data_IF_018768280939
#
_entry.id   IF_018768280939
#
_cell.length_a   1.000
_cell.length_b   1.000
_cell.length_c   1.000
_cell.angle_alpha   90.00
_cell.angle_beta   90.00
_cell.angle_gamma   90.00
#
_symmetry.space_group_name_H-M   'P 1'
#
loop_
_entity.id
_entity.type
_entity.pdbx_description
1 polymer ?
#
# COMPACT_ATOMS: atom_id res chain seq x y z
N UNK A 1 25.72 -2.51 1.97
CA UNK A 1 24.46 -2.05 2.52
C UNK A 1 23.50 -3.70 2.21
N UNK A 2 22.75 -3.85 3.37
CA UNK A 2 21.98 -5.11 3.02
C UNK A 2 20.77 -4.30 1.96
N UNK A 3 20.20 -5.15 0.81
CA UNK A 3 19.21 -4.21 -0.31
C UNK A 3 17.84 -4.98 0.32
N UNK A 4 17.81 -5.83 1.53
CA UNK A 4 16.76 -6.70 1.56
C UNK A 4 16.81 -6.87 3.21
N UNK A 5 15.41 -7.00 3.63
CA UNK A 5 15.08 -6.51 5.58
C UNK A 5 14.03 -7.40 5.51
N UNK A 6 13.94 -8.77 5.99
CA UNK A 6 12.91 -9.24 6.60
C UNK A 6 12.53 -8.53 7.89
N UNK A 7 10.92 -8.83 7.85
CA UNK A 7 10.41 -8.40 8.96
C UNK A 7 9.22 -9.65 9.03
N UNK A 8 9.53 -10.10 10.88
CA UNK A 8 8.28 -10.71 11.03
C UNK A 8 6.76 -10.20 12.24
N UNK A 9 5.85 -10.01 11.72
CA UNK A 9 4.74 -9.07 12.07
C UNK A 9 4.52 -9.98 13.38
N UNK A 10 5.09 -10.71 14.00
CA UNK A 10 5.25 -11.65 15.57
C UNK A 10 4.68 -10.44 16.86
N UNK A 11 3.31 -10.28 17.23
CA UNK A 11 3.61 -9.25 18.50
C UNK A 11 3.69 -8.04 17.96
N UNK A 12 3.98 -6.80 19.28
CA UNK A 12 3.95 -5.63 19.16
C UNK A 12 5.02 -5.41 18.58
N UNK A 13 6.16 -5.70 18.77
CA UNK A 13 7.38 -5.26 17.34
C UNK A 13 7.19 -5.71 16.31
N UNK A 14 6.67 -6.73 15.45
CA UNK A 14 6.59 -6.71 14.48
C UNK A 14 5.41 -5.81 13.64
N UNK A 15 4.72 -5.27 14.34
CA UNK A 15 3.70 -4.71 14.05
C UNK A 15 4.09 -3.25 14.18
N UNK A 16 4.72 -3.34 15.29
CA UNK A 16 5.82 -1.69 14.68
C UNK A 16 6.48 -1.44 14.05
N UNK A 17 7.22 -1.95 13.57
CA UNK A 17 8.03 -2.02 12.41
C UNK A 17 7.62 -2.31 11.19
N UNK A 18 6.51 -2.84 10.83
CA UNK A 18 5.52 -2.67 9.96
C UNK A 18 5.36 -1.22 9.65
N UNK A 19 4.76 -0.85 10.74
CA UNK A 19 3.86 0.88 10.85
C UNK A 19 5.21 1.76 10.66
N UNK A 20 6.30 1.47 11.39
CA UNK A 20 7.80 2.40 10.82
C UNK A 20 7.95 2.06 9.57
N UNK A 21 8.17 0.92 8.41
CA UNK A 21 8.16 0.94 6.92
C UNK A 21 7.45 1.66 6.29
N UNK A 22 6.10 1.26 6.38
CA UNK A 22 4.94 1.89 5.73
C UNK A 22 5.02 3.86 5.59
N UNK A 23 5.18 3.94 7.21
CA UNK A 23 5.01 5.69 7.39
C UNK A 23 6.29 6.00 6.57
N UNK A 24 7.68 5.36 6.83
CA UNK A 24 8.63 5.87 5.76
C UNK A 24 8.67 5.69 4.44
N UNK A 25 8.35 4.42 3.81
CA UNK A 25 8.15 4.73 2.52
C UNK A 25 6.86 5.65 1.76
N UNK A 26 5.60 5.40 2.93
CA UNK A 26 4.80 6.36 1.99
C UNK A 26 4.97 8.27 2.31
N UNK A 27 5.72 8.54 3.38
CA UNK A 27 6.54 9.75 3.81
C UNK A 27 7.27 10.26 1.74
N UNK A 28 8.12 9.57 1.63
CA UNK A 28 8.86 9.15 -0.13
C UNK A 28 7.85 9.26 -1.39
N UNK A 29 6.92 8.29 -0.98
CA UNK A 29 5.73 8.39 -1.86
C UNK A 29 5.16 9.84 -2.15
N UNK A 30 4.60 10.40 -1.30
CA UNK A 30 4.20 11.76 -1.08
C UNK A 30 4.59 12.74 -1.54
N UNK A 31 6.07 12.58 -1.56
CA UNK A 31 7.31 13.86 -1.55
C UNK A 31 7.92 13.63 -2.81
N UNK A 32 7.67 12.48 -3.50
CA UNK A 32 8.48 11.95 -5.05
C UNK A 32 7.61 11.11 -5.50
N UNK A 33 6.27 11.49 -5.81
CA UNK A 33 5.12 10.30 -6.66
C UNK A 33 5.75 9.33 -7.66
N UNK A 34 5.60 8.20 -7.60
CA UNK A 34 5.51 7.30 -8.26
C UNK A 34 4.40 6.32 -8.35
N UNK A 35 4.58 5.44 -9.52
CA UNK A 35 3.59 4.61 -9.77
C UNK A 35 3.36 3.57 -8.27
N UNK A 36 2.36 2.61 -7.70
CA UNK A 36 2.04 1.98 -6.83
C UNK A 36 1.21 1.30 -7.48
N UNK A 37 1.73 -0.20 -7.30
CA UNK A 37 1.18 -1.29 -7.36
C UNK A 37 0.85 -2.38 -5.64
N UNK A 38 -0.57 -1.97 -5.75
CA UNK A 38 -1.08 -2.72 -4.53
C UNK A 38 -1.77 -4.03 -5.13
N UNK A 39 -1.30 -4.99 -4.26
CA UNK A 39 -1.77 -6.59 -4.81
C UNK A 39 -2.02 -7.45 -4.11
N UNK A 40 -3.59 -7.03 -3.17
CA UNK A 40 -3.81 -8.34 -2.46
C UNK A 40 -4.92 -8.72 -2.33
N UNK A 41 -5.18 -10.43 -2.29
CA UNK A 41 -6.46 -11.10 -1.97
C UNK A 41 -7.65 -10.28 -1.26
N UNK A 42 -7.03 -9.78 -0.19
CA UNK A 42 -8.24 -8.93 1.20
C UNK A 42 -7.83 -7.75 1.52
N UNK A 43 -8.12 -6.88 1.24
CA UNK A 43 -7.63 -5.75 1.54
C UNK A 43 -8.83 -5.44 2.50
N UNK A 44 -8.63 -4.22 3.97
CA UNK A 44 -9.21 -3.73 5.01
C UNK A 44 -8.25 -2.78 5.37
N UNK A 45 -9.14 -2.04 6.07
CA UNK A 45 -8.17 -0.33 6.44
C UNK A 45 -7.46 -1.06 7.84
N UNK A 46 -6.64 0.06 8.41
CA UNK A 46 -5.82 -0.39 9.49
C UNK A 46 -4.96 1.24 9.89
N UNK A 47 -5.04 1.46 11.22
CA UNK A 47 -3.71 2.23 11.27
C UNK A 47 -2.16 2.31 11.21
N UNK A 48 -1.60 3.25 10.43
CA UNK A 48 -0.37 3.44 10.21
C UNK A 48 0.62 4.30 10.85
N UNK A 49 0.14 5.90 11.09
CA UNK A 49 0.63 6.40 11.84
C UNK A 49 0.14 6.91 12.77
N UNK A 50 0.62 7.25 13.69
CA UNK A 50 0.55 7.94 14.68
C UNK A 50 0.80 9.66 15.39
N UNK A 51 -0.13 10.39 14.75
CA UNK A 51 -0.51 11.85 13.92
C UNK A 51 -1.10 12.52 15.75
N UNK A 52 -1.38 11.88 16.62
CA UNK A 52 -1.65 12.55 17.64
C UNK A 52 -0.64 13.66 18.30
N UNK A 53 0.61 13.55 18.09
CA UNK A 53 1.32 14.58 18.69
C UNK A 53 1.57 15.86 17.61
N UNK A 54 1.00 15.60 16.17
CA UNK A 54 1.39 16.26 15.07
C UNK A 54 2.55 16.32 14.64
N UNK A 55 3.57 15.65 14.83
CA UNK A 55 4.49 15.43 14.30
C UNK A 55 4.58 14.77 12.64
N UNK A 56 3.87 14.57 12.14
CA UNK A 56 3.54 13.97 10.79
C UNK A 56 2.50 14.88 9.61
N UNK A 57 2.09 16.15 10.44
CA UNK A 57 1.50 17.01 9.92
C UNK A 57 2.34 18.26 8.75
N UNK A 58 3.54 17.93 8.77
CA UNK A 58 4.23 17.74 7.41
C UNK A 58 3.81 17.21 6.41
N UNK A 59 3.26 16.13 6.41
CA UNK A 59 3.20 15.54 5.11
C UNK A 59 1.30 15.72 4.92
N UNK A 60 0.35 16.23 5.61
CA UNK A 60 -0.81 16.77 5.50
C UNK A 60 -1.53 17.23 6.62
N UNK A 61 -1.48 18.48 6.72
CA UNK A 61 -1.90 19.26 8.11
C UNK A 61 -3.22 18.86 8.12
N UNK A 62 -4.18 18.04 7.25
CA UNK A 62 -5.35 18.03 7.11
C UNK A 62 -5.46 16.64 8.29
N UNK A 63 -4.83 16.39 8.35
CA UNK A 63 -4.96 15.05 9.15
C UNK A 63 -4.94 15.02 10.56
N UNK A 64 -4.59 16.47 11.42
CA UNK A 64 -5.14 17.12 12.94
C UNK A 64 -4.41 15.53 13.64
N UNK A 65 -5.14 15.96 15.20
CA UNK A 65 -3.93 14.84 15.91
C UNK A 65 -4.89 13.64 16.31
N UNK A 66 -4.39 12.73 15.44
CA UNK A 66 -5.15 11.36 15.24
C UNK A 66 -4.30 10.51 14.70
N UNK A 67 -4.71 8.59 14.94
CA UNK A 67 -4.34 8.11 14.29
C UNK A 67 -4.42 8.25 12.35
N UNK A 68 -3.71 7.66 11.79
CA UNK A 68 -3.93 8.11 10.40
C UNK A 68 -3.94 6.89 9.93
N UNK A 69 -4.93 6.35 8.47
CA UNK A 69 -5.00 4.83 8.16
C UNK A 69 -4.44 4.73 7.00
N UNK A 70 -4.45 3.45 6.71
CA UNK A 70 -3.65 2.82 5.45
C UNK A 70 -4.38 3.22 4.14
N UNK A 71 -5.61 3.61 4.13
CA UNK A 71 -6.24 4.13 2.78
C UNK A 71 -6.04 5.74 3.13
N UNK A 72 -6.25 6.32 4.48
CA UNK A 72 -5.70 7.58 4.05
C UNK A 72 -4.27 8.34 3.63
N UNK A 73 -3.54 7.02 4.02
CA UNK A 73 -1.79 7.36 3.19
C UNK A 73 -2.09 7.26 2.15
N UNK A 74 -2.58 5.85 1.21
CA UNK A 74 -2.93 6.03 -0.24
C UNK A 74 -3.60 7.17 -0.42
N UNK A 75 -4.72 7.52 -0.34
CA UNK A 75 -5.84 8.66 -0.41
C UNK A 75 -4.50 9.88 -0.71
N UNK A 76 -3.76 10.41 0.46
CA UNK A 76 -2.85 11.15 0.38
C UNK A 76 -1.27 11.34 -0.65
N UNK A 77 -1.23 9.57 -1.05
CA UNK A 77 -0.02 9.38 -1.95
C UNK A 77 -0.17 9.66 -2.88
N UNK A 78 -2.00 9.36 -3.52
CA UNK A 78 -2.79 9.47 -4.77
C UNK A 78 -2.89 10.81 -4.98
N UNK A 79 -3.38 11.68 -4.45
CA UNK A 79 -3.58 13.24 -4.29
C UNK A 79 -2.14 13.73 -4.67
N UNK A 80 -1.57 13.44 -4.32
CA UNK A 80 -0.34 14.18 -4.54
C UNK A 80 0.31 13.92 -5.74
N UNK A 81 0.07 13.18 -6.50
CA UNK A 81 0.18 12.51 -8.13
C UNK A 81 0.91 11.11 -8.12
N UNK A 82 0.75 10.07 -7.26
CA UNK A 82 0.89 8.73 -7.45
C UNK A 82 0.26 8.11 -7.74
N UNK A 83 0.20 7.42 -9.05
CA UNK A 83 -0.26 6.91 -9.78
C UNK A 83 -0.27 5.52 -9.01
N UNK A 84 -1.93 4.67 -9.09
CA UNK A 84 -2.20 3.38 -8.00
C UNK A 84 -2.87 2.45 -8.81
N UNK A 85 -2.75 1.45 -8.90
CA UNK A 85 -3.00 -0.06 -9.27
C UNK A 85 -3.02 -0.84 -8.57
N UNK A 86 -4.48 -1.19 -8.55
CA UNK A 86 -4.77 -2.25 -7.13
C UNK A 86 -5.19 -3.46 -7.71
N UNK A 87 -4.76 -4.43 -7.79
CA UNK A 87 -5.43 -6.18 -8.23
C UNK A 87 -6.05 -6.88 -6.91
N UNK A 88 -6.97 -7.03 -6.97
CA UNK A 88 -7.61 -7.47 -5.79
C UNK A 88 -8.96 -8.41 -5.63
N UNK A 89 -9.61 -9.45 -5.45
CA UNK A 89 -10.48 -10.39 -5.66
C UNK A 89 -11.88 -9.36 -5.30
N UNK A 90 -12.98 -10.30 -6.17
CA UNK A 90 -14.04 -9.44 -6.57
C UNK A 90 -15.12 -9.62 -5.14
N UNK A 91 -14.17 -9.41 -4.29
CA UNK A 91 -15.34 -9.70 -3.10
C UNK A 91 -15.71 -8.47 -2.14
N UNK A 92 -17.20 -8.37 -1.73
CA UNK A 92 -17.46 -7.16 -0.96
C UNK A 92 -16.58 -6.81 0.09
N UNK A 93 -16.16 -6.65 0.58
CA UNK A 93 -15.16 -5.99 1.57
C UNK A 93 -14.09 -5.22 0.60
N UNK A 94 -13.13 -5.83 -0.15
CA UNK A 94 -12.34 -5.22 -1.43
C UNK A 94 -13.48 -4.29 -1.85
N UNK A 95 -14.43 -4.48 -2.07
CA UNK A 95 -15.29 -3.26 -3.00
C UNK A 95 -15.39 -2.27 -2.27
N UNK A 96 -15.91 -2.63 -1.15
CA UNK A 96 -16.05 -1.25 -0.10
C UNK A 96 -14.91 -0.92 0.08
N UNK A 97 -13.62 -1.85 0.08
CA UNK A 97 -12.57 -0.65 0.43
C UNK A 97 -11.85 0.52 -0.81
N UNK A 98 -12.09 -0.24 -1.89
CA UNK A 98 -12.34 0.50 -3.08
C UNK A 98 -12.97 1.85 -3.08
N UNK A 99 -14.14 1.75 -2.54
CA UNK A 99 -15.09 2.73 -3.30
C UNK A 99 -14.74 3.80 -2.11
N UNK A 100 -14.30 3.12 -0.60
CA UNK A 100 -14.13 4.15 0.31
C UNK A 100 -12.76 5.32 0.41
N UNK A 101 -11.72 4.35 -0.50
CA UNK A 101 -10.99 4.99 -1.14
C UNK A 101 -10.67 6.07 -1.64
N UNK A 102 -11.69 6.17 -3.09
CA UNK A 102 -12.24 6.28 -4.48
C UNK A 102 -12.87 7.50 -3.99
N UNK A 103 -14.04 7.38 -2.89
CA UNK A 103 -14.37 8.53 -2.29
C UNK A 103 -13.55 9.81 -1.39
N UNK A 104 -12.38 9.15 -1.51
CA UNK A 104 -11.01 9.94 -0.53
C UNK A 104 -10.49 11.23 -2.27
N UNK A 105 -10.53 10.40 -2.78
CA UNK A 105 -9.58 10.90 -4.60
C UNK A 105 -9.98 12.51 -4.77
N UNK A 106 -8.99 13.32 -5.08
CA UNK A 106 -9.36 14.09 -6.23
C UNK A 106 -10.05 13.66 -7.55
N UNK A 107 -11.16 14.70 -8.09
CA UNK A 107 -11.51 14.28 -9.31
C UNK A 107 -10.55 13.62 -10.72
N UNK A 108 -9.25 14.13 -10.77
CA UNK A 108 -8.48 13.84 -11.57
C UNK A 108 -7.40 13.00 -11.05
N UNK A 109 -7.66 11.88 -10.09
CA UNK A 109 -7.01 10.69 -9.84
C UNK A 109 -6.62 9.43 -10.33
N UNK A 110 -5.35 9.57 -10.69
CA UNK A 110 -4.89 8.49 -11.58
C UNK A 110 -4.74 6.79 -10.30
N UNK A 111 -6.04 6.77 -10.61
CA UNK A 111 -6.39 5.16 -9.77
C UNK A 111 -7.14 4.11 -10.68
N UNK A 112 -6.58 2.79 -10.75
CA UNK A 112 -7.42 2.06 -11.89
C UNK A 112 -7.32 0.87 -10.66
N UNK A 113 -8.33 -0.01 -10.72
CA UNK A 113 -8.93 -1.63 -9.72
C UNK A 113 -9.25 -2.17 -11.06
N UNK A 114 -8.34 -3.62 -10.90
CA UNK A 114 -8.53 -4.87 -11.42
C UNK A 114 -9.29 -5.68 -10.44
N UNK A 115 -10.03 -6.92 -10.92
CA UNK A 115 -10.42 -7.89 -10.08
C UNK A 115 -9.88 -9.09 -10.53
N UNK A 116 -10.15 -10.00 -9.88
CA UNK A 116 -9.15 -11.35 -9.87
C UNK A 116 -9.47 -12.68 -9.11
N UNK A 117 -10.41 -13.34 -9.34
CA UNK A 117 -10.67 -14.32 -8.75
C UNK A 117 -9.51 -15.25 -7.94
N UNK A 118 -8.99 -15.77 -9.08
CA UNK A 118 -7.53 -16.71 -8.87
C UNK A 118 -6.20 -15.78 -8.52
N UNK A 119 -6.66 -14.81 -7.51
CA UNK A 119 -5.63 -14.25 -6.97
C UNK A 119 -4.91 -14.65 -5.22
N UNK A 120 -3.80 -14.86 -5.32
CA UNK A 120 -2.61 -15.46 -4.26
C UNK A 120 -1.60 -14.48 -3.82
N UNK A 121 -1.75 -14.13 -4.83
CA UNK A 121 -0.23 -12.87 -5.07
C UNK A 121 -0.33 -11.60 -3.71
N UNK A 122 0.55 -11.48 -2.70
CA UNK A 122 0.33 -10.32 -1.73
C UNK A 122 1.50 -9.33 -1.96
N UNK A 123 1.41 -7.77 -2.37
CA UNK A 123 2.48 -6.85 -2.12
C UNK A 123 2.34 -5.42 -2.43
N UNK A 124 3.63 -4.83 -1.95
CA UNK A 124 3.11 -3.12 -2.55
C UNK A 124 4.64 -2.93 -3.38
N UNK A 125 4.06 -3.19 -4.71
CA UNK A 125 6.07 -2.51 -5.67
C UNK A 125 5.73 -0.63 -5.67
N UNK A 126 6.77 -0.67 -6.07
CA UNK A 126 6.93 0.63 -6.78
C UNK A 126 8.35 0.73 -7.47
N UNK A 127 8.99 1.44 -8.28
CA UNK A 127 10.75 1.48 -8.69
C UNK A 127 11.37 1.43 -7.97
N UNK A 128 11.17 1.94 -6.42
CA UNK A 128 12.23 2.07 -5.71
C UNK A 128 12.20 1.08 -4.23
N UNK A 129 10.99 0.32 -4.23
CA UNK A 129 10.99 -0.59 -3.19
C UNK A 129 9.75 -1.71 -3.61
N UNK A 130 9.75 -2.66 -2.68
CA UNK A 130 9.02 -3.83 -3.05
C UNK A 130 8.63 -4.84 -1.44
N UNK A 131 7.79 -4.20 -0.94
CA UNK A 131 7.28 -4.93 -0.13
C UNK A 131 6.12 -6.25 -0.46
N UNK A 132 6.67 -7.26 -0.21
CA UNK A 132 6.43 -9.27 -0.25
C UNK A 132 5.71 -9.82 0.78
N UNK A 133 5.09 -10.23 0.81
CA UNK A 133 4.92 -11.75 1.97
C UNK A 133 3.39 -12.47 1.92
N UNK A 134 3.51 -12.90 3.32
CA UNK A 134 1.90 -13.41 3.45
C UNK A 134 1.41 -12.69 3.45
N UNK A 135 1.54 -11.55 4.20
CA UNK A 135 0.45 -10.40 4.77
C UNK A 135 -0.51 -9.52 3.98
N UNK A 136 -1.66 -10.32 3.59
CA UNK A 136 -2.69 -9.27 3.68
C UNK A 136 -2.93 -7.98 4.14
N UNK A 137 -3.19 -6.80 2.90
CA UNK A 137 -3.19 -5.99 3.18
C UNK A 137 -4.56 -5.72 4.04
N UNK A 138 -4.99 -6.18 5.34
CA UNK A 138 -5.81 -6.06 6.28
C UNK A 138 -5.40 -5.80 7.55
N UNK A 139 -6.54 -5.46 8.52
CA UNK A 139 -6.74 -5.51 9.77
C UNK A 139 -5.94 -6.18 10.44
N UNK A 140 -6.37 -7.60 10.66
CA UNK A 140 -6.06 -8.83 10.53
C UNK A 140 -4.14 -9.36 10.33
N UNK A 141 -4.05 -8.67 9.19
CA UNK A 141 -2.90 -9.07 8.27
C UNK A 141 -2.03 -8.28 8.95
N UNK A 142 -1.96 -6.58 9.57
CA UNK A 142 -0.73 -6.05 9.86
C UNK A 142 -1.15 -6.25 11.55
N UNK A 143 -1.75 -6.56 12.21
CA UNK A 143 -2.28 -6.33 13.72
C UNK A 143 -2.46 -7.81 14.82
N UNK A 144 -2.58 -8.45 13.89
CA UNK A 144 -3.30 -9.73 14.34
C UNK A 144 -2.22 -10.97 14.40
N UNK A 145 -2.27 -11.21 12.83
CA UNK A 145 -1.68 -13.07 12.43
C UNK A 145 -0.38 -12.84 12.15
N UNK A 146 0.38 -14.28 12.27
CA UNK A 146 1.64 -14.03 12.18
C UNK A 146 1.77 -14.53 10.70
N UNK A 147 2.30 -13.11 10.50
CA UNK A 147 2.56 -12.89 9.00
C UNK A 147 4.14 -12.49 9.03
N UNK A 148 4.69 -12.75 7.54
CA UNK A 148 6.25 -12.24 7.24
C UNK A 148 6.12 -11.00 5.92
N UNK A 149 7.00 -10.23 6.12
CA UNK A 149 7.46 -9.57 5.06
C UNK A 149 8.26 -9.17 4.76
N UNK A 150 8.89 -8.87 3.56
CA UNK A 150 10.32 -8.64 2.66
C UNK A 150 10.07 -7.35 2.45
N UNK A 151 10.80 -6.93 2.94
CA UNK A 151 11.35 -5.38 2.41
C UNK A 151 12.15 -5.35 1.38
N UNK A 152 12.23 -4.99 0.10
CA UNK A 152 13.45 -4.93 -0.82
C UNK A 152 13.87 -3.69 -1.62
N UNK A 153 14.64 -3.10 -1.15
CA UNK A 153 15.29 -1.90 -2.47
C UNK A 153 16.28 -2.48 -3.73
N UNK A 154 16.61 -4.00 -3.63
CA UNK A 154 16.97 -4.52 -4.73
C UNK A 154 16.26 -4.00 -6.42
N UNK A 155 17.23 -3.47 -7.03
CA UNK A 155 16.37 -2.69 -8.68
C UNK A 155 16.00 -3.77 -9.24
N UNK A 156 16.96 -5.11 -9.49
CA UNK A 156 17.05 -6.37 -10.60
C UNK A 156 15.75 -7.31 -9.89
N UNK A 157 15.41 -7.28 -8.44
CA UNK A 157 14.31 -8.26 -8.13
C UNK A 157 12.52 -7.22 -8.57
N UNK A 158 13.15 -5.61 -8.10
CA UNK A 158 11.73 -4.69 -8.34
C UNK A 158 11.76 -4.61 -10.02
N UNK A 159 12.59 -4.55 -10.87
CA UNK A 159 12.57 -4.62 -12.44
C UNK A 159 12.02 -6.21 -12.86
N UNK A 160 12.00 -6.91 -12.29
CA UNK A 160 11.72 -8.60 -12.34
C UNK A 160 9.87 -8.29 -11.84
N UNK A 161 9.56 -7.91 -11.24
CA UNK A 161 8.61 -7.59 -10.65
C UNK A 161 7.59 -7.03 -11.25
N UNK A 162 7.75 -5.86 -11.38
CA UNK A 162 7.42 -4.87 -12.45
C UNK A 162 6.83 -5.57 -13.73
N UNK A 163 7.83 -6.13 -14.23
CA UNK A 163 7.32 -6.60 -15.71
C UNK A 163 6.69 -8.01 -15.47
N UNK A 164 7.19 -8.19 -14.30
CA UNK A 164 5.88 -9.70 -14.07
C UNK A 164 4.36 -9.12 -13.86
N UNK A 165 4.13 -8.08 -12.88
CA UNK A 165 2.79 -7.37 -12.98
C UNK A 165 2.70 -7.01 -13.88
N UNK A 166 3.32 -6.03 -14.88
CA UNK A 166 3.02 -5.21 -15.78
C UNK A 166 2.30 -6.31 -17.11
N UNK A 167 2.90 -7.93 -17.14
CA UNK A 167 2.43 -8.74 -18.17
C UNK A 167 1.20 -9.32 -17.78
N UNK A 168 1.20 -9.85 -16.08
CA UNK A 168 0.22 -10.58 -15.64
C UNK A 168 -1.57 -9.85 -15.67
N UNK A 169 -1.21 -8.67 -14.73
CA UNK A 169 -2.44 -8.01 -14.53
C UNK A 169 -2.24 -6.67 -15.45
N UNK A 170 -3.40 -6.98 -16.46
CA UNK A 170 -4.35 -5.78 -17.14
C UNK A 170 -4.90 -4.45 -16.56
N UNK A 171 -5.00 -3.44 -16.59
CA UNK A 171 -6.37 -2.68 -16.11
C UNK A 171 -6.48 -2.28 -17.13
N UNK A 172 -8.04 -1.96 -17.40
CA UNK A 172 -9.05 -1.46 -18.93
C UNK A 172 -8.32 0.23 -18.69
N UNK A 173 -8.17 0.36 -20.45
CA UNK A 173 -8.06 1.49 -20.81
C UNK A 173 -9.23 2.15 -20.04
N UNK A 174 -9.17 2.81 -19.11
CA UNK A 174 -10.56 4.19 -18.69
C UNK A 174 -10.64 5.30 -20.09
N UNK A 175 -12.11 4.25 -20.95
CA UNK A 175 -12.65 4.77 -21.67
C UNK A 175 -13.03 6.08 -21.61
N UNK A 176 -12.51 6.73 -22.19
CA UNK A 176 -12.91 8.35 -22.06
C UNK A 176 -14.71 8.80 -21.70
#
# INVERSE_FOLDING_TARGET
>A
MEEQRQIFLHGPLGQRQLREVLSAQFSGLILYPELIWLISPWMSDFDVIDNRGGQWSFLDPSWGARMVSFQELLATAVNNGCPLRIVTRPDTLNKVFVERLQARLSPNHDMQCSYYENLHAKGMLTKHFFLKGSMNYTWSGANLNDEHLLFSSNKTLISDALIEFGGQYTFGDSDE
#
